data_IF_532083839269
#
_entry.id   IF_532083839269
#
_cell.length_a   1.000
_cell.length_b   1.000
_cell.length_c   1.000
_cell.angle_alpha   90.00
_cell.angle_beta   90.00
_cell.angle_gamma   90.00
#
_symmetry.space_group_name_H-M   'P 1'
#
loop_
_entity.id
_entity.type
_entity.pdbx_description
1 polymer ?
#
# COMPACT_ATOMS: atom_id res chain seq x y z
N UNK A 1 -12.79 -12.93 -18.61
CA UNK A 1 -11.98 -12.05 -18.30
C UNK A 1 -11.33 -11.58 -16.95
N UNK A 2 -10.05 -11.92 -16.90
CA UNK A 2 -9.09 -11.65 -15.75
C UNK A 2 -9.51 -10.06 -14.93
N UNK A 3 -9.66 -10.50 -13.49
CA UNK A 3 -9.76 -9.49 -12.80
C UNK A 3 -8.51 -8.65 -12.25
N UNK A 4 -7.99 -8.02 -12.78
CA UNK A 4 -6.35 -7.30 -12.31
C UNK A 4 -6.54 -6.05 -11.12
N UNK A 5 -5.55 -6.52 -9.93
CA UNK A 5 -5.21 -5.82 -9.38
C UNK A 5 -4.25 -4.81 -9.23
N UNK A 6 -4.26 -3.20 -8.98
CA UNK A 6 -2.72 -2.58 -8.96
C UNK A 6 -2.69 -2.63 -7.65
N UNK A 7 -1.42 -3.24 -7.14
CA UNK A 7 -0.96 -2.90 -5.77
C UNK A 7 0.50 -2.03 -5.77
N UNK A 8 0.33 -1.05 -4.83
CA UNK A 8 1.01 -0.22 -4.48
C UNK A 8 1.42 -0.16 -2.52
N UNK A 9 2.74 0.02 -2.59
CA UNK A 9 3.91 0.28 -1.57
C UNK A 9 4.68 1.20 -1.49
N UNK A 10 3.93 2.24 -0.62
CA UNK A 10 4.45 3.54 -0.87
C UNK A 10 4.86 3.88 0.25
N UNK A 11 7.00 4.07 0.05
CA UNK A 11 7.78 4.47 0.79
C UNK A 11 7.58 6.23 0.82
N UNK A 12 8.50 6.49 1.93
CA UNK A 12 9.00 7.80 1.43
C UNK A 12 9.75 8.61 0.22
N UNK A 13 10.70 7.60 0.15
CA UNK A 13 11.21 7.47 -0.99
C UNK A 13 11.42 7.03 -2.48
N UNK A 14 10.61 5.86 -2.44
CA UNK A 14 10.30 5.38 -3.40
C UNK A 14 8.39 4.41 -3.45
N UNK A 15 8.25 3.98 -4.31
CA UNK A 15 6.88 3.02 -4.64
C UNK A 15 6.95 1.99 -5.60
N UNK A 16 6.63 1.02 -5.13
CA UNK A 16 6.46 -0.45 -5.28
C UNK A 16 5.70 -0.73 -5.56
N UNK A 17 4.95 -1.27 -7.08
CA UNK A 17 3.85 -1.21 -7.57
C UNK A 17 3.94 -3.21 -8.18
N UNK A 18 2.92 -3.45 -8.27
CA UNK A 18 2.46 -4.81 -9.11
C UNK A 18 0.78 -4.59 -9.60
N UNK A 19 0.97 -5.32 -11.22
CA UNK A 19 -0.52 -5.53 -11.34
C UNK A 19 -0.86 -7.19 -11.61
N UNK A 20 -1.61 -7.78 -10.78
CA UNK A 20 -1.76 -9.12 -10.70
C UNK A 20 -3.17 -9.03 -10.82
N UNK A 21 -3.21 -10.72 -11.48
CA UNK A 21 -4.36 -11.29 -11.80
C UNK A 21 -4.52 -11.96 -10.10
N UNK A 22 -6.10 -11.13 -9.96
CA UNK A 22 -6.59 -11.45 -8.48
C UNK A 22 -7.09 -13.27 -7.97
N UNK A 23 -6.98 -13.75 -9.13
CA UNK A 23 -7.28 -15.34 -8.96
C UNK A 23 -6.05 -16.33 -8.95
N UNK A 24 -5.56 -16.24 -10.02
CA UNK A 24 -4.40 -16.93 -10.26
C UNK A 24 -3.02 -16.49 -9.34
N UNK A 25 -2.51 -15.30 -8.77
CA UNK A 25 -1.95 -14.19 -8.15
C UNK A 25 -0.78 -14.20 -9.21
N UNK A 26 -0.98 -14.39 -10.34
CA UNK A 26 0.19 -14.37 -11.46
C UNK A 26 0.65 -12.40 -11.66
N UNK A 27 1.93 -12.48 -11.49
CA UNK A 27 2.45 -10.91 -11.93
C UNK A 27 2.52 -10.91 -13.58
N UNK A 28 1.46 -9.57 -14.04
CA UNK A 28 1.63 -9.15 -15.32
C UNK A 28 2.34 -8.54 -15.58
N UNK A 29 2.87 -7.26 -14.39
CA UNK A 29 3.18 -6.01 -14.11
C UNK A 29 3.92 -5.59 -13.14
N UNK A 30 5.38 -5.48 -12.81
CA UNK A 30 5.86 -5.29 -11.25
C UNK A 30 7.04 -4.23 -11.67
N UNK A 31 6.90 -3.16 -10.98
CA UNK A 31 8.35 -2.62 -10.74
C UNK A 31 8.84 -1.78 -9.12
N UNK A 32 9.25 -0.86 -9.89
CA UNK A 32 9.92 0.09 -8.56
C UNK A 32 10.03 1.30 -8.69
N UNK A 33 9.50 2.67 -8.61
CA UNK A 33 10.16 3.83 -7.98
C UNK A 33 10.69 3.92 -7.44
N UNK A 34 11.93 4.57 -8.02
CA UNK A 34 12.85 4.99 -6.54
C UNK A 34 14.08 6.70 -6.53
N UNK A 35 14.48 6.90 -5.69
CA UNK A 35 15.21 8.37 -5.85
C UNK A 35 14.21 9.40 -5.59
N UNK A 36 12.98 9.16 -5.06
CA UNK A 36 12.63 10.32 -4.89
C UNK A 36 12.76 11.39 -4.12
N UNK A 37 12.23 12.75 -4.75
CA UNK A 37 13.00 14.15 -4.58
C UNK A 37 14.38 14.81 -4.88
N UNK A 38 14.82 13.58 -5.64
CA UNK A 38 16.36 13.60 -5.75
C UNK A 38 16.35 14.01 -7.58
N UNK A 39 17.50 14.50 -7.85
CA UNK A 39 17.60 14.69 -9.17
C UNK A 39 17.77 13.25 -10.22
N UNK A 40 18.13 12.44 -9.79
CA UNK A 40 17.80 10.78 -10.50
C UNK A 40 16.67 10.16 -10.63
N UNK A 41 15.91 10.58 -9.74
CA UNK A 41 14.20 9.97 -9.40
C UNK A 41 14.16 9.26 -10.87
N UNK A 42 13.66 7.36 -10.80
CA UNK A 42 13.85 6.81 -11.66
C UNK A 42 12.72 5.60 -11.53
N UNK A 43 12.12 5.14 -12.68
CA UNK A 43 10.92 4.13 -12.60
C UNK A 43 12.18 3.01 -12.91
N UNK A 44 11.98 1.53 -12.65
CA UNK A 44 11.94 0.32 -13.30
C UNK A 44 10.50 -0.34 -13.16
N UNK A 45 10.56 -1.17 -14.41
CA UNK A 45 9.56 -2.17 -14.23
C UNK A 45 9.62 -3.60 -15.59
N UNK A 46 8.84 -4.14 -15.02
CA UNK A 46 9.14 -6.04 -16.07
C UNK A 46 8.22 -6.32 -16.05
N UNK A 47 7.18 -5.86 -17.29
CA UNK A 47 5.78 -6.24 -18.25
C UNK A 47 6.60 -7.29 -18.89
N UNK A 48 5.57 -8.47 -18.97
CA UNK A 48 5.42 -10.01 -19.18
C UNK A 48 6.99 -10.38 -19.47
N UNK A 49 7.85 -9.82 -18.50
CA UNK A 49 8.99 -10.50 -18.53
C UNK A 49 10.22 -9.57 -19.11
N UNK A 50 9.92 -8.07 -19.77
CA UNK A 50 10.64 -7.82 -20.76
C UNK A 50 10.63 -6.08 -19.76
N UNK A 51 11.83 -6.16 -19.66
CA UNK A 51 12.41 -4.74 -18.43
C UNK A 51 12.25 -3.53 -19.39
N UNK A 52 12.19 -2.62 -18.55
CA UNK A 52 12.28 -1.34 -18.97
C UNK A 52 12.38 -0.58 -17.86
N UNK A 53 12.80 0.89 -18.44
CA UNK A 53 13.37 1.97 -17.35
C UNK A 53 13.43 3.52 -17.88
N UNK A 54 12.87 4.25 -17.08
CA UNK A 54 13.01 5.78 -17.52
C UNK A 54 13.32 6.70 -16.33
N UNK A 55 13.62 7.82 -16.67
CA UNK A 55 13.87 9.38 -15.86
C UNK A 55 13.17 9.97 -15.52
N UNK A 56 12.07 9.55 -14.44
CA UNK A 56 11.00 10.59 -13.87
C UNK A 56 11.15 12.02 -13.55
N UNK A 57 12.40 12.72 -13.76
CA UNK A 57 13.08 14.07 -13.74
C UNK A 57 13.46 14.84 -12.20
N UNK A 58 13.87 15.39 -12.33
CA UNK A 58 14.50 16.06 -11.04
C UNK A 58 13.12 16.41 -10.26
N UNK A 59 13.60 15.75 -8.53
CA UNK A 59 12.57 16.12 -7.83
C UNK A 59 11.06 15.24 -7.93
N UNK A 60 11.15 14.64 -8.64
CA UNK A 60 9.95 13.98 -8.95
C UNK A 60 9.44 12.44 -7.88
N UNK A 61 8.18 12.46 -7.71
CA UNK A 61 7.72 12.15 -6.69
C UNK A 61 6.46 10.64 -6.84
N UNK A 62 5.89 10.43 -5.76
CA UNK A 62 4.59 9.21 -5.83
C UNK A 62 3.65 9.94 -7.33
N UNK A 63 3.49 10.98 -7.76
CA UNK A 63 2.44 11.21 -8.60
C UNK A 63 2.93 11.11 -9.85
N UNK A 64 4.48 11.66 -10.07
CA UNK A 64 5.30 11.97 -11.04
C UNK A 64 5.47 10.52 -11.42
N UNK A 65 5.62 9.24 -10.39
CA UNK A 65 5.78 8.23 -10.75
C UNK A 65 4.64 7.60 -11.17
N UNK A 66 3.28 7.90 -10.79
CA UNK A 66 1.74 7.15 -10.87
C UNK A 66 1.82 7.43 -12.61
N UNK A 67 1.75 8.92 -12.95
CA UNK A 67 1.92 9.56 -13.92
C UNK A 67 2.33 9.01 -14.78
N UNK A 68 3.61 8.40 -14.79
CA UNK A 68 4.06 7.67 -15.40
C UNK A 68 3.62 6.14 -16.13
N UNK A 69 3.15 5.31 -14.53
CA UNK A 69 2.63 4.52 -15.31
C UNK A 69 1.60 4.13 -16.02
N UNK A 70 0.71 5.00 -15.90
CA UNK A 70 -0.83 5.47 -16.73
C UNK A 70 -0.16 5.80 -18.20
N UNK A 71 0.14 7.20 -17.55
CA UNK A 71 0.97 7.09 -19.25
C UNK A 71 1.80 6.71 -19.82
N UNK A 72 2.89 5.69 -19.46
CA UNK A 72 3.61 5.33 -20.23
C UNK A 72 4.10 3.75 -20.54
N UNK A 73 3.56 3.33 -18.84
CA UNK A 73 3.55 1.45 -18.98
C UNK A 73 2.33 0.56 -19.20
N UNK A 74 1.55 1.03 -18.69
CA UNK A 74 0.09 0.62 -18.60
C UNK A 74 -0.12 0.67 -20.13
N UNK A 75 0.06 1.99 -21.27
CA UNK A 75 -0.34 1.86 -22.27
C UNK A 75 0.47 0.54 -23.24
N UNK A 76 1.25 0.22 -22.98
CA UNK A 76 2.16 -1.05 -23.62
C UNK A 76 1.56 -2.10 -23.83
N UNK A 77 0.31 -2.09 -22.83
CA UNK A 77 -0.32 -3.39 -22.80
C UNK A 77 -1.97 -2.53 -22.39
N UNK A 78 -2.52 -2.45 -23.29
CA UNK A 78 -3.59 -1.85 -23.03
C UNK A 78 -5.02 -2.65 -22.31
N UNK A 79 -5.10 -3.72 -22.22
CA UNK A 79 -5.71 -5.26 -21.67
C UNK A 79 -5.61 -4.81 -20.02
N UNK A 80 -4.51 -4.58 -19.68
CA UNK A 80 -3.96 -3.83 -18.14
C UNK A 80 -4.92 -3.25 -17.82
N UNK A 81 -5.02 -2.10 -18.08
CA UNK A 81 -5.62 -1.18 -17.66
C UNK A 81 -7.36 -1.28 -17.75
N UNK A 82 -8.06 -2.26 -19.27
CA UNK A 82 -9.14 -2.28 -19.31
C UNK A 82 -9.74 -3.42 -17.95
N UNK A 83 -8.46 -4.19 -17.46
CA UNK A 83 -9.07 -5.42 -16.75
C UNK A 83 -8.42 -5.25 -15.28
N UNK A 84 -8.02 -3.82 -15.18
CA UNK A 84 -8.35 -3.01 -13.45
C UNK A 84 -9.32 -3.51 -13.09
N UNK A 85 -9.68 -3.95 -11.94
CA UNK A 85 -10.76 -3.85 -11.45
C UNK A 85 -10.59 -3.17 -9.78
N UNK A 86 -9.54 -2.88 -9.20
CA UNK A 86 -9.11 -2.58 -8.17
C UNK A 86 -7.83 -2.05 -7.73
N UNK A 87 -7.38 -1.44 -6.58
CA UNK A 87 -6.28 -0.67 -6.36
C UNK A 87 -5.76 -1.16 -4.63
N UNK A 88 -4.94 -1.91 -4.10
CA UNK A 88 -4.44 -2.02 -3.31
C UNK A 88 -3.34 -1.55 -2.59
N UNK A 89 -3.51 -1.09 -1.56
CA UNK A 89 -2.68 -0.18 -0.43
C UNK A 89 -2.03 -0.91 0.54
N UNK A 90 -0.61 -0.84 0.56
CA UNK A 90 -0.27 -1.33 1.88
C UNK A 90 -0.15 0.09 2.70
N UNK A 91 -0.50 -0.34 3.84
CA UNK A 91 -0.55 0.63 5.45
C UNK A 91 0.07 -0.03 6.14
N UNK A 92 0.90 0.41 7.04
CA UNK A 92 2.17 -0.15 7.87
C UNK A 92 1.29 0.11 9.13
N UNK A 93 0.44 1.16 9.75
CA UNK A 93 -0.34 1.25 10.69
C UNK A 93 -1.47 1.31 10.78
N UNK A 94 -2.62 0.80 10.94
CA UNK A 94 -3.87 1.04 11.32
C UNK A 94 -4.33 1.07 12.70
N UNK A 95 -3.64 1.47 14.26
CA UNK A 95 -3.98 1.95 15.09
C UNK A 95 -5.03 0.31 15.34
N UNK A 96 -5.82 0.63 16.73
CA UNK A 96 -7.14 -0.32 17.05
C UNK A 96 -7.82 -0.42 16.09
N UNK A 97 -8.23 0.61 15.24
CA UNK A 97 -9.56 0.93 13.86
C UNK A 97 -9.56 -0.48 13.11
N UNK A 98 -8.50 -0.27 12.63
CA UNK A 98 -8.17 -1.40 11.39
C UNK A 98 -7.83 -3.24 11.81
N UNK A 99 -8.98 -3.64 12.07
CA UNK A 99 -8.44 -5.14 12.11
C UNK A 99 -9.03 -6.33 10.87
N UNK A 100 -9.11 -5.54 9.56
CA UNK A 100 -9.21 -6.20 8.55
C UNK A 100 -8.67 -4.89 7.65
N UNK A 101 -8.57 -5.43 6.14
CA UNK A 101 -8.82 -5.03 4.79
C UNK A 101 -10.03 -4.03 4.84
N UNK A 102 -10.00 -2.68 4.37
CA UNK A 102 -11.39 -2.09 4.44
C UNK A 102 -11.14 -1.33 2.92
N UNK A 103 -11.62 -0.86 2.38
CA UNK A 103 -12.59 0.05 1.04
C UNK A 103 -11.69 1.66 1.88
N UNK A 104 -10.92 2.51 0.83
CA UNK A 104 -10.90 3.49 1.20
C UNK A 104 -11.70 4.52 1.42
N UNK A 105 -12.29 5.67 2.06
CA UNK A 105 -13.00 6.71 2.11
C UNK A 105 -12.60 7.54 3.22
N UNK A 106 -13.25 8.71 3.05
CA UNK A 106 -12.52 9.36 3.81
C UNK A 106 -12.21 9.24 5.55
N UNK A 107 -13.51 8.50 6.13
CA UNK A 107 -13.33 7.89 7.14
C UNK A 107 -11.70 7.12 7.27
N UNK A 108 -11.70 6.21 6.72
CA UNK A 108 -10.43 5.70 6.50
C UNK A 108 -9.30 6.10 6.34
N UNK A 109 -9.17 7.34 5.50
CA UNK A 109 -8.29 8.22 5.54
C UNK A 109 -7.74 8.84 6.64
N UNK A 110 -8.80 9.64 7.57
CA UNK A 110 -8.48 10.23 8.52
C UNK A 110 -8.22 9.27 9.82
N UNK A 111 -8.65 7.83 9.85
CA UNK A 111 -8.11 6.91 10.48
C UNK A 111 -6.63 6.57 10.21
N UNK A 112 -6.31 6.49 9.02
CA UNK A 112 -4.86 6.34 8.83
C UNK A 112 -3.78 7.61 9.18
N UNK A 113 -4.31 8.80 8.81
CA UNK A 113 -3.74 10.35 9.57
C UNK A 113 -3.81 10.42 11.30
N UNK A 114 -4.66 9.41 11.61
CA UNK A 114 -4.90 9.24 13.37
C UNK A 114 -3.68 8.17 13.56
N UNK A 115 -3.54 7.52 12.85
CA UNK A 115 -2.23 6.62 13.08
C UNK A 115 -0.47 6.94 13.19
N UNK A 116 -0.67 8.27 12.26
CA UNK A 116 0.55 8.76 12.17
C UNK A 116 1.85 9.05 13.00
N UNK A 117 1.46 9.28 14.41
CA UNK A 117 1.92 9.17 15.41
C UNK A 117 2.26 7.49 15.78
N UNK A 118 2.03 6.71 15.45
CA UNK A 118 2.58 5.51 15.44
C UNK A 118 3.68 4.56 14.49
N UNK A 119 3.38 5.53 13.27
CA UNK A 119 4.23 5.24 12.03
C UNK A 119 4.60 6.82 11.75
N UNK A 120 5.40 7.63 12.04
CA UNK A 120 5.36 8.73 11.39
C UNK A 120 6.11 8.77 9.65
N UNK A 121 6.87 7.69 9.85
CA UNK A 121 8.10 7.61 8.81
C UNK A 121 7.25 7.05 7.59
N UNK A 122 6.08 6.21 8.36
CA UNK A 122 5.30 5.69 6.84
C UNK A 122 3.63 6.21 6.68
N UNK A 123 3.09 6.13 7.57
CA UNK A 123 1.90 6.35 7.32
C UNK A 123 1.66 8.00 6.34
N UNK A 124 2.18 8.99 6.73
CA UNK A 124 2.76 10.10 5.71
C UNK A 124 2.39 9.82 4.00
N UNK A 125 3.54 8.97 3.70
CA UNK A 125 3.44 8.45 2.46
C UNK A 125 2.55 7.87 1.67
N UNK A 126 2.17 6.86 2.81
CA UNK A 126 1.28 5.65 2.51
C UNK A 126 -0.15 7.06 2.30
N UNK A 127 -0.80 8.05 2.71
CA UNK A 127 -1.77 9.02 2.52
C UNK A 127 -0.95 9.50 0.90
N UNK A 128 0.06 9.64 0.82
CA UNK A 128 0.66 10.61 -0.46
C UNK A 128 0.37 9.45 -1.51
N UNK A 129 0.63 8.51 -1.29
CA UNK A 129 0.25 7.17 -2.21
C UNK A 129 -1.23 7.36 -2.51
N UNK A 130 -1.90 7.16 -1.80
CA UNK A 130 -3.48 7.13 -1.75
C UNK A 130 -4.21 8.30 -2.57
N UNK A 131 -3.52 9.52 -2.09
CA UNK A 131 -4.21 10.24 -2.99
C UNK A 131 -3.27 10.95 -4.24
N UNK A 132 -2.22 10.44 -4.39
CA UNK A 132 -1.82 10.16 -5.98
C UNK A 132 -2.80 9.48 -6.96
N UNK A 133 -2.99 8.02 -6.20
CA UNK A 133 -3.42 7.16 -6.93
C UNK A 133 -5.35 7.41 -7.45
N UNK A 134 -5.73 8.13 -5.79
CA UNK A 134 -7.57 8.51 -6.55
C UNK A 134 -7.23 9.58 -7.69
N UNK A 135 -6.42 10.73 -8.00
CA UNK A 135 -5.93 11.25 -9.00
C UNK A 135 -5.54 10.71 -10.69
N UNK A 136 -4.96 9.87 -10.33
CA UNK A 136 -4.00 8.53 -11.24
C UNK A 136 -5.09 8.00 -11.72
N UNK A 137 -6.29 7.73 -10.90
CA UNK A 137 -7.33 6.30 -11.28
C UNK A 137 -8.67 6.79 -10.80
N UNK A 138 -9.37 7.61 -11.86
CA UNK A 138 -10.34 8.42 -11.32
C UNK A 138 -11.56 7.32 -11.21
N UNK A 139 -11.79 6.76 -12.15
CA UNK A 139 -12.56 5.61 -12.68
C UNK A 139 -12.69 4.64 -11.43
N UNK A 140 -11.17 4.36 -10.32
CA UNK A 140 -11.42 2.92 -9.74
C UNK A 140 -11.44 3.91 -8.34
N UNK A 141 -11.52 5.15 -8.43
CA UNK A 141 -11.91 5.78 -6.33
C UNK A 141 -12.07 4.98 -5.32
N UNK A 142 -13.64 4.60 -5.97
CA UNK A 142 -14.18 3.48 -5.08
C UNK A 142 -13.79 2.14 -4.72
N UNK A 143 -12.53 2.11 -5.37
CA UNK A 143 -12.14 0.82 -5.66
C UNK A 143 -10.91 0.52 -4.96
N UNK A 144 -10.38 1.55 -4.38
CA UNK A 144 -9.08 1.60 -3.18
C UNK A 144 -9.57 0.79 -2.44
N UNK A 145 -8.45 -0.05 -1.38
CA UNK A 145 -8.55 -0.84 -0.47
C UNK A 145 -7.01 -0.32 0.69
N UNK A 146 -7.63 -0.41 0.82
CA UNK A 146 -6.21 -0.17 2.07
C UNK A 146 -6.03 -1.62 3.06
N UNK A 147 -4.75 -2.07 3.02
CA UNK A 147 -4.50 -3.17 3.77
C UNK A 147 -3.51 -3.39 4.80
N UNK A 148 -3.93 -3.31 6.17
CA UNK A 148 -2.82 -3.12 7.39
C UNK A 148 -1.81 -4.02 7.83
N UNK A 149 -0.59 -3.79 8.05
CA UNK A 149 0.32 -4.54 8.40
C UNK A 149 -0.12 -4.90 10.15
N UNK A 150 -0.61 -4.13 10.80
CA UNK A 150 -0.60 -4.22 11.95
C UNK A 150 -2.53 -4.99 11.97
N UNK A 151 -3.28 -5.38 10.94
CA UNK A 151 -4.03 -6.17 11.35
C UNK A 151 -4.72 -7.61 11.94
N UNK A 152 -3.61 -7.91 10.69
CA UNK A 152 -3.43 -9.55 11.59
C UNK A 152 -3.26 -9.95 13.14
N UNK A 153 -2.64 -8.92 13.52
CA UNK A 153 -2.52 -9.24 15.12
C UNK A 153 -3.46 -7.93 16.01
N UNK A 154 -4.51 -7.97 15.32
CA UNK A 154 -5.93 -7.49 16.37
C UNK A 154 -6.35 -8.50 17.04
N UNK A 155 -6.01 -9.89 17.01
CA UNK A 155 -6.64 -11.15 17.75
C UNK A 155 -5.84 -11.17 19.00
N UNK A 156 -4.59 -10.43 19.09
CA UNK A 156 -4.05 -10.83 20.55
C UNK A 156 -5.20 -10.48 21.33
N UNK A 157 -5.05 -11.24 22.53
CA UNK A 157 -6.24 -10.89 23.91
C UNK A 157 -5.15 -9.65 24.86
N UNK A 158 -5.53 -8.75 25.43
CA UNK A 158 -5.58 -7.78 26.02
C UNK A 158 -4.06 -8.20 27.50
N UNK A 159 -4.06 -9.31 27.75
CA UNK A 159 -2.65 -9.45 28.37
C UNK A 159 -1.59 -9.18 27.95
N UNK A 160 -1.64 -10.06 26.65
CA UNK A 160 -0.86 -10.06 25.58
C UNK A 160 -0.67 -8.71 24.63
N UNK A 161 -1.48 -8.05 24.52
CA UNK A 161 -1.19 -6.41 23.85
C UNK A 161 -1.02 -5.54 25.48
N UNK A 162 -0.98 -5.23 26.65
CA UNK A 162 -1.20 -4.51 27.76
C UNK A 162 0.32 -4.61 28.15
N UNK A 163 1.43 -2.98 28.01
CA UNK A 163 2.38 -3.28 28.68
C UNK A 163 2.00 -3.22 30.74
N UNK A 164 2.86 -3.57 31.28
CA UNK A 164 2.80 -3.34 32.85
C UNK A 164 3.23 -1.82 33.33
N UNK A 165 2.50 -0.85 32.25
CA UNK A 165 2.44 -0.05 32.71
C UNK A 165 0.98 0.97 33.82
N UNK A 166 1.14 2.20 33.89
CA UNK A 166 -0.49 2.77 34.12
C UNK A 166 -1.31 2.60 33.20
N UNK A 167 -2.73 1.71 33.32
CA UNK A 167 -3.37 1.70 32.36
C UNK A 167 -3.87 2.93 31.53
N UNK A 168 -3.75 3.87 32.39
CA UNK A 168 -4.32 5.55 31.96
C UNK A 168 -3.73 5.92 30.31
N UNK A 169 -2.22 5.02 30.29
CA UNK A 169 -1.45 5.26 29.27
C UNK A 169 -2.16 5.00 27.74
N UNK A 170 -2.57 3.92 28.12
CA UNK A 170 -2.98 3.08 26.89
C UNK A 170 -4.58 3.67 26.56
N UNK A 171 -5.59 3.93 27.54
CA UNK A 171 -6.35 4.67 27.26
C UNK A 171 -6.64 5.82 26.76
N UNK A 172 -5.84 6.49 27.38
CA UNK A 172 -5.82 8.07 26.48
C UNK A 172 -4.71 7.93 25.51
N UNK A 173 -3.89 7.14 25.26
CA UNK A 173 -2.20 7.15 24.45
C UNK A 173 -2.37 6.46 23.21
N UNK A 174 -3.59 5.21 23.64
CA UNK A 174 -3.11 4.03 22.67
C UNK A 174 -2.02 3.31 23.15
N UNK A 175 -1.15 3.52 24.14
CA UNK A 175 0.22 2.74 24.27
C UNK A 175 0.09 1.20 24.67
N UNK A 176 0.24 0.87 23.85
CA UNK A 176 -0.14 -0.85 23.61
C UNK A 176 1.21 -1.49 22.62
N UNK A 177 0.95 -2.69 22.83
CA UNK A 177 1.39 -3.86 21.54
C UNK A 177 0.87 -3.69 20.67
N UNK A 178 1.39 -3.32 19.23
CA UNK A 178 0.90 -3.24 18.22
C UNK A 178 2.16 -4.87 17.31
N UNK A 179 1.28 -5.56 16.25
CA UNK A 179 2.20 -6.21 15.64
C UNK A 179 2.08 -5.56 14.87
N UNK A 180 3.56 -6.06 14.20
CA UNK A 180 3.91 -5.59 12.48
C UNK A 180 4.09 -6.58 11.24
N UNK A 181 4.25 -6.53 10.14
CA UNK A 181 4.44 -6.98 8.43
C UNK A 181 3.36 -8.46 8.87
N UNK A 182 1.95 -7.99 9.27
CA UNK A 182 1.02 -8.92 9.67
C UNK A 182 0.16 -9.53 8.46
N UNK A 183 0.31 -8.81 7.15
CA UNK A 183 0.10 -9.44 6.09
C UNK A 183 1.77 -10.35 5.47
N UNK A 184 2.51 -10.16 5.74
CA UNK A 184 3.28 -11.25 5.40
C UNK A 184 3.07 -12.45 6.50
N UNK A 185 3.02 -12.22 8.13
CA UNK A 185 2.42 -12.82 8.65
C UNK A 185 1.62 -14.52 8.28
N UNK A 186 0.51 -13.74 7.76
CA UNK A 186 -0.41 -13.86 7.58
C UNK A 186 -0.57 -14.61 6.36
N UNK A 187 -0.19 -14.43 5.58
CA UNK A 187 0.08 -15.28 4.20
C UNK A 187 0.89 -16.48 4.35
N UNK A 188 2.44 -16.59 5.47
CA UNK A 188 2.98 -17.40 5.72
C UNK A 188 2.31 -18.23 6.75
N UNK A 189 1.33 -18.34 7.22
CA UNK A 189 0.16 -19.01 8.10
C UNK A 189 -0.51 -19.75 7.80
N UNK A 190 -1.29 -18.84 6.20
CA UNK A 190 -2.13 -19.32 5.49
C UNK A 190 -1.46 -20.83 4.76
N UNK A 191 -0.36 -20.08 4.11
CA UNK A 191 0.50 -21.27 3.77
C UNK A 191 0.86 -22.69 3.80
N UNK A 192 1.65 -22.64 4.82
CA UNK A 192 1.86 -23.53 5.33
C UNK A 192 1.08 -24.15 6.17
N UNK A 193 -0.29 -24.01 6.56
CA UNK A 193 -1.53 -24.79 6.80
C UNK A 193 -1.96 -25.82 5.88
N UNK A 194 -1.67 -24.92 4.35
CA UNK A 194 -2.50 -26.14 2.94
C UNK A 194 -1.51 -27.32 2.94
#
# INVERSE_FOLDING_TARGET
MSKLVLILNCGSSSLKFAVMDAETGEDMLSGLAECFNLDDARIKWKLHGVKGEAMLGAGAAHQEALDHIVGHILPQDPTLAEQLVAIGHRIVHGGEQFSRSVRIDDGVIAGIEAAIPFAPLHNPAHLIGIRAALKAFPALAEKNVAVFDTAFHQTLPQEAYLYALPYKLYQENGIRRYGAHGTSHRFIAEETAK
#
